data_IF_597265823979
#
_entry.id   IF_597265823979
#
_cell.length_a   1.000
_cell.length_b   1.000
_cell.length_c   1.000
_cell.angle_alpha   90.00
_cell.angle_beta   90.00
_cell.angle_gamma   90.00
#
_symmetry.space_group_name_H-M   'P 1'
#
loop_
_entity.id
_entity.type
_entity.pdbx_description
1 polymer ?
#
# COMPACT_ATOMS: atom_id res chain seq x y z
N UNK A 1 18.68 25.63 -5.95
CA UNK A 1 17.90 26.69 -7.10
C UNK A 1 16.91 26.98 -7.07
N UNK A 2 16.52 28.19 -6.90
CA UNK A 2 15.15 28.56 -7.02
C UNK A 2 14.34 29.58 -8.57
N UNK A 3 13.73 30.38 -8.72
CA UNK A 3 13.23 31.34 -9.47
C UNK A 3 12.04 31.79 -9.24
N UNK A 4 12.41 32.97 -8.34
CA UNK A 4 11.58 33.78 -7.60
C UNK A 4 10.68 34.57 -8.36
N UNK A 5 9.27 34.86 -8.18
CA UNK A 5 8.47 35.84 -8.85
C UNK A 5 8.63 37.31 -9.45
N UNK A 6 9.84 37.35 -9.06
CA UNK A 6 10.39 38.70 -9.07
C UNK A 6 11.36 38.86 -9.85
N UNK A 7 11.77 37.50 -10.41
CA UNK A 7 13.21 37.73 -10.93
C UNK A 7 13.18 36.59 -12.08
N UNK A 8 13.67 36.66 -13.09
CA UNK A 8 13.88 35.78 -14.63
C UNK A 8 14.97 34.86 -13.74
N UNK A 9 16.14 34.78 -13.11
CA UNK A 9 17.23 34.24 -12.54
C UNK A 9 17.37 33.73 -11.84
N UNK A 10 17.28 32.29 -11.40
CA UNK A 10 17.22 31.56 -10.44
C UNK A 10 18.23 31.85 -9.29
N UNK A 11 17.89 31.70 -8.08
CA UNK A 11 18.19 32.35 -6.72
C UNK A 11 19.53 31.15 -6.05
N UNK A 12 20.54 31.23 -5.37
CA UNK A 12 21.57 30.05 -4.79
C UNK A 12 20.82 29.77 -3.25
N UNK A 13 20.08 28.84 -3.47
CA UNK A 13 19.36 28.72 -1.68
C UNK A 13 20.68 27.73 -1.42
N UNK A 14 21.21 27.88 -0.01
CA UNK A 14 22.03 26.91 0.94
C UNK A 14 20.80 25.73 1.45
N UNK A 15 21.22 24.63 1.63
CA UNK A 15 20.41 23.85 3.07
C UNK A 15 21.83 22.92 3.12
N UNK A 16 21.34 22.53 4.58
CA UNK A 16 22.46 21.93 5.19
C UNK A 16 21.93 20.51 5.26
N UNK A 17 23.08 19.95 4.44
CA UNK A 17 22.76 18.25 4.29
C UNK A 17 23.74 17.36 4.77
N UNK A 18 23.35 16.67 5.67
CA UNK A 18 24.10 15.52 6.22
C UNK A 18 24.57 14.84 5.29
N UNK A 19 25.96 14.39 5.71
CA UNK A 19 26.81 13.57 5.38
C UNK A 19 26.85 12.21 5.72
N UNK A 20 27.35 10.84 5.06
CA UNK A 20 27.92 9.77 5.70
C UNK A 20 28.91 10.35 7.34
N UNK A 21 28.47 9.81 8.01
CA UNK A 21 29.10 9.95 9.35
C UNK A 21 28.94 11.29 10.32
N UNK A 22 27.73 12.01 9.69
CA UNK A 22 27.28 13.15 10.65
C UNK A 22 26.33 12.27 11.54
N UNK A 23 25.79 13.41 12.87
CA UNK A 23 25.20 13.25 13.87
C UNK A 23 23.51 13.51 13.12
N UNK A 24 22.73 12.87 13.38
CA UNK A 24 21.40 13.25 12.85
C UNK A 24 20.65 13.00 13.73
N UNK A 25 19.20 14.29 13.75
CA UNK A 25 18.86 14.31 14.59
C UNK A 25 17.75 12.93 14.77
N UNK A 26 17.43 12.74 16.12
CA UNK A 26 16.55 11.90 16.48
C UNK A 26 15.05 12.30 17.13
N UNK A 27 13.93 11.80 16.68
CA UNK A 27 12.48 11.82 17.07
C UNK A 27 12.03 10.81 17.40
N UNK A 28 11.76 10.94 19.01
CA UNK A 28 11.00 10.70 19.88
C UNK A 28 9.62 10.78 20.71
N UNK A 29 8.39 10.08 20.55
CA UNK A 29 7.18 10.06 20.82
C UNK A 29 7.43 10.35 22.55
N UNK A 30 6.90 11.85 23.07
CA UNK A 30 6.41 11.72 24.01
C UNK A 30 5.12 11.97 24.49
N UNK A 31 4.70 11.79 25.84
CA UNK A 31 3.43 11.62 25.97
C UNK A 31 2.95 12.44 27.50
N UNK A 32 2.17 13.08 27.70
CA UNK A 32 2.03 14.47 28.94
C UNK A 32 0.53 13.71 29.64
N UNK A 33 0.43 13.76 30.89
CA UNK A 33 -0.54 13.62 31.14
C UNK A 33 -1.21 15.20 31.91
N UNK A 34 -2.23 15.40 31.36
CA UNK A 34 -2.97 17.37 31.21
C UNK A 34 -3.20 17.47 33.08
N UNK A 35 -3.71 16.32 33.39
CA UNK A 35 -4.48 16.83 34.66
C UNK A 35 -3.30 16.88 35.21
N UNK A 36 -2.46 15.73 35.53
CA UNK A 36 -1.12 15.36 36.44
C UNK A 36 -0.34 16.58 35.86
N UNK A 37 -0.03 17.28 35.13
CA UNK A 37 1.05 17.98 34.71
C UNK A 37 2.35 17.62 34.75
N UNK A 38 2.71 16.23 34.03
CA UNK A 38 3.61 15.64 33.75
C UNK A 38 3.66 15.01 32.62
N UNK A 39 4.95 14.58 32.32
CA UNK A 39 5.79 14.08 31.58
C UNK A 39 5.40 12.33 31.94
N UNK A 40 4.80 11.21 31.10
CA UNK A 40 4.72 9.63 31.16
C UNK A 40 6.09 9.31 30.67
N UNK A 41 6.91 8.63 31.26
CA UNK A 41 7.79 7.54 31.14
C UNK A 41 7.25 6.93 29.84
N UNK A 42 8.26 6.74 28.73
CA UNK A 42 8.39 5.70 27.99
C UNK A 42 9.68 4.97 27.53
N UNK A 43 9.30 3.63 27.15
CA UNK A 43 10.88 3.50 27.07
C UNK A 43 10.56 3.47 25.12
N UNK A 44 11.80 4.53 24.99
CA UNK A 44 12.03 4.41 23.82
C UNK A 44 13.54 4.40 22.89
N UNK A 45 14.61 3.96 23.70
CA UNK A 45 15.35 3.11 23.57
C UNK A 45 15.61 2.26 22.64
N UNK A 46 14.51 1.92 22.04
CA UNK A 46 14.67 0.80 20.84
C UNK A 46 14.62 1.51 19.51
N UNK A 47 14.48 2.74 19.97
CA UNK A 47 13.59 3.54 18.50
C UNK A 47 14.78 4.42 17.98
N UNK A 48 15.90 4.80 18.91
CA UNK A 48 16.83 5.64 18.58
C UNK A 48 17.61 5.39 17.65
N UNK A 49 18.16 4.14 16.76
CA UNK A 49 18.72 3.73 15.36
C UNK A 49 17.18 3.88 14.46
N UNK A 50 17.00 4.97 14.13
CA UNK A 50 16.07 5.17 13.58
C UNK A 50 16.31 6.20 12.20
N UNK A 51 16.07 5.37 11.19
CA UNK A 51 15.56 6.31 9.57
C UNK A 51 14.31 7.75 9.79
N UNK A 52 13.36 7.05 10.27
CA UNK A 52 12.48 8.11 10.87
C UNK A 52 11.55 7.35 11.91
N UNK A 53 11.07 7.91 12.58
CA UNK A 53 10.14 7.74 13.43
C UNK A 53 8.88 8.72 13.36
N UNK A 54 7.77 8.53 12.91
CA UNK A 54 5.70 9.22 13.06
C UNK A 54 5.19 8.97 13.74
N UNK A 55 4.39 9.62 14.36
CA UNK A 55 3.26 9.75 15.21
C UNK A 55 2.42 9.40 14.00
N UNK A 56 1.18 8.43 14.08
CA UNK A 56 0.23 8.04 12.93
C UNK A 56 -1.33 9.20 13.14
N UNK A 57 -1.24 8.49 14.66
CA UNK A 57 -2.21 8.44 15.03
C UNK A 57 -3.11 8.27 16.50
N UNK A 58 -4.14 9.36 16.86
CA UNK A 58 -4.72 8.54 18.26
C UNK A 58 -5.73 7.63 17.66
N UNK A 59 -6.22 6.53 18.81
CA UNK A 59 -7.34 5.73 18.60
C UNK A 59 -8.85 6.96 18.89
N UNK A 60 -9.51 6.41 18.31
CA UNK A 60 -11.03 7.49 18.60
C UNK A 60 -11.57 7.47 19.95
N UNK A 61 -11.32 6.94 20.57
CA UNK A 61 -11.49 6.47 22.38
C UNK A 61 -10.31 7.20 23.13
N UNK A 62 -9.28 7.50 22.33
CA UNK A 62 -8.13 8.23 22.96
C UNK A 62 -7.54 6.96 24.21
N UNK A 63 -7.44 6.13 23.78
CA UNK A 63 -6.55 5.42 24.77
C UNK A 63 -5.31 4.64 24.61
N UNK A 64 -5.12 5.36 22.62
CA UNK A 64 -3.47 4.70 22.86
C UNK A 64 -3.31 5.83 21.56
N UNK A 65 -2.07 5.95 21.39
CA UNK A 65 -1.98 6.65 19.87
C UNK A 65 -0.88 5.68 19.42
N UNK A 66 -0.17 5.78 17.68
CA UNK A 66 0.27 4.88 17.20
C UNK A 66 1.55 5.47 16.34
N UNK A 67 2.55 4.63 16.09
CA UNK A 67 3.74 5.46 15.68
C UNK A 67 4.42 4.37 14.68
N UNK A 68 5.08 4.87 13.58
CA UNK A 68 5.85 4.14 12.84
C UNK A 68 7.42 4.42 13.10
N UNK A 69 8.18 3.69 13.00
CA UNK A 69 9.43 3.23 12.90
C UNK A 69 10.16 2.62 11.84
N UNK A 70 10.82 2.98 10.98
CA UNK A 70 12.05 2.75 10.23
C UNK A 70 13.38 2.65 10.96
N UNK A 71 13.78 1.36 10.69
CA UNK A 71 15.30 1.18 11.19
C UNK A 71 15.86 1.82 10.15
N UNK A 72 17.24 2.63 10.93
CA UNK A 72 18.43 3.26 9.51
C UNK A 72 19.12 1.69 9.40
N UNK A 73 18.77 1.39 7.92
CA UNK A 73 19.11 0.18 7.29
C UNK A 73 18.06 -0.87 6.63
N UNK A 74 17.32 -0.42 6.87
CA UNK A 74 15.70 -1.01 6.62
C UNK A 74 15.60 -2.36 6.55
N UNK A 75 16.27 -3.03 7.58
CA UNK A 75 16.25 -4.04 8.11
C UNK A 75 14.89 -4.67 9.23
N UNK A 76 14.29 -3.50 9.97
CA UNK A 76 13.00 -3.49 10.87
C UNK A 76 12.55 -2.42 10.75
N UNK A 77 10.91 -2.54 10.43
CA UNK A 77 9.71 -1.75 10.32
C UNK A 77 8.92 -2.18 11.43
N UNK A 78 8.29 -1.34 12.65
CA UNK A 78 7.61 -1.52 13.69
C UNK A 78 6.56 -0.06 13.47
N UNK A 79 5.22 -0.85 13.51
CA UNK A 79 3.90 -0.55 13.99
C UNK A 79 3.91 -0.36 15.47
N UNK A 80 3.93 0.67 16.10
CA UNK A 80 4.08 0.56 17.82
C UNK A 80 2.59 1.62 17.78
N UNK A 81 1.99 1.08 19.18
CA UNK A 81 1.18 1.83 20.16
C UNK A 81 1.51 2.03 21.62
N UNK A 82 1.15 2.85 21.71
CA UNK A 82 1.50 3.41 23.13
C UNK A 82 0.31 3.87 24.11
N UNK A 83 -0.12 3.35 24.76
CA UNK A 83 -1.21 3.27 26.09
C UNK A 83 -0.93 4.77 26.72
N UNK A 84 -2.20 5.25 26.53
CA UNK A 84 -2.54 6.82 27.23
C UNK A 84 -2.62 6.27 28.71
N UNK A 85 -2.50 5.21 29.32
CA UNK A 85 -3.03 5.00 31.25
C UNK A 85 -1.62 4.76 31.39
N UNK A 86 -0.63 4.23 30.81
CA UNK A 86 0.43 3.94 31.03
C UNK A 86 1.84 3.99 30.86
N UNK A 87 1.76 4.41 29.44
CA UNK A 87 2.67 5.09 28.60
C UNK A 87 3.71 3.47 28.06
N UNK A 88 3.30 2.09 28.43
CA UNK A 88 3.37 1.39 27.71
C UNK A 88 3.19 1.46 26.20
N UNK A 89 4.64 0.52 25.52
CA UNK A 89 4.94 0.24 23.93
C UNK A 89 4.28 -1.30 23.81
N UNK A 90 3.65 -1.46 22.81
CA UNK A 90 3.53 -2.62 22.39
C UNK A 90 3.70 -2.90 21.14
N UNK A 91 4.38 -3.55 20.33
CA UNK A 91 4.19 -4.02 18.73
C UNK A 91 2.88 -4.11 18.36
N UNK A 92 2.33 -3.61 17.23
CA UNK A 92 1.15 -4.08 16.34
C UNK A 92 2.18 -5.14 15.15
N UNK A 93 2.89 -4.88 14.74
CA UNK A 93 3.63 -4.81 13.86
C UNK A 93 4.90 -4.81 14.29
N UNK A 94 6.29 -5.90 14.07
CA UNK A 94 7.50 -5.89 13.76
C UNK A 94 7.91 -6.60 12.85
N UNK A 95 8.38 -6.43 12.04
CA UNK A 95 8.46 -6.38 10.49
C UNK A 95 10.34 -6.82 10.57
N UNK A 96 10.78 -7.73 10.44
CA UNK A 96 12.50 -7.76 10.20
C UNK A 96 12.66 -9.05 9.46
N UNK A 97 13.65 -8.38 8.44
CA UNK A 97 14.53 -8.99 7.46
C UNK A 97 15.57 -9.01 7.14
N UNK A 98 16.47 -9.92 6.55
CA UNK A 98 18.46 -10.33 6.62
C UNK A 98 18.84 -9.46 5.52
N UNK A 99 17.86 -8.60 4.89
CA UNK A 99 17.67 -7.79 3.25
C UNK A 99 17.35 -6.43 3.73
N UNK A 100 16.20 -6.10 2.99
CA UNK A 100 15.28 -4.70 3.02
C UNK A 100 14.31 -4.88 3.25
N UNK A 101 13.38 -3.71 4.04
CA UNK A 101 11.74 -3.56 3.28
C UNK A 101 11.88 -2.35 3.03
N UNK A 102 11.05 -2.29 1.82
CA UNK A 102 10.42 -1.76 0.91
C UNK A 102 9.50 -0.88 1.42
N UNK A 103 9.92 -0.09 2.22
CA UNK A 103 9.07 0.80 3.36
C UNK A 103 8.43 2.18 2.31
N UNK A 104 8.66 2.18 0.54
CA UNK A 104 7.93 3.61 0.19
C UNK A 104 6.46 3.15 -0.13
N UNK A 105 6.27 1.42 -0.13
CA UNK A 105 5.33 0.77 -0.87
C UNK A 105 4.47 -0.09 0.60
N UNK A 106 4.56 0.48 1.50
CA UNK A 106 4.15 -0.41 2.86
C UNK A 106 2.64 0.34 3.14
N UNK A 107 1.89 -0.67 3.45
CA UNK A 107 0.48 -0.70 3.57
C UNK A 107 0.13 -1.08 5.01
N UNK A 108 -0.76 -0.23 5.81
CA UNK A 108 -1.67 -0.37 6.30
C UNK A 108 -3.19 0.17 6.72
N UNK A 109 -4.01 -0.50 7.06
CA UNK A 109 -5.07 -0.31 7.24
C UNK A 109 -6.14 -0.67 8.26
N UNK A 110 -6.47 0.25 9.16
CA UNK A 110 -6.96 -0.24 10.58
C UNK A 110 -8.58 -0.66 10.54
N UNK A 111 -8.86 -1.67 10.79
CA UNK A 111 -10.15 -1.98 10.89
C UNK A 111 -10.77 -1.57 12.70
N UNK A 112 -11.96 -1.17 12.45
CA UNK A 112 -13.01 -1.43 14.08
C UNK A 112 -11.86 -0.68 14.99
N UNK A 113 -11.42 0.77 14.61
CA UNK A 113 -10.73 1.53 15.18
C UNK A 113 -9.45 0.78 15.73
N UNK A 114 -8.50 -0.13 15.56
CA UNK A 114 -7.49 -0.81 15.32
C UNK A 114 -7.35 -2.43 16.06
N UNK A 115 -9.09 -3.17 16.34
CA UNK A 115 -9.17 -4.17 16.60
C UNK A 115 -8.35 -5.32 15.48
N UNK A 116 -8.34 -5.42 14.65
CA UNK A 116 -7.90 -5.68 13.65
C UNK A 116 -7.06 -4.39 12.58
N UNK A 117 -5.62 -4.89 12.16
CA UNK A 117 -5.25 -4.61 10.65
C UNK A 117 -4.83 -5.22 9.77
N UNK A 118 -5.10 -4.35 8.53
CA UNK A 118 -4.67 -5.10 7.24
C UNK A 118 -3.25 -4.75 7.03
N UNK A 119 -2.02 -5.69 7.06
CA UNK A 119 -0.81 -5.41 6.78
C UNK A 119 -0.10 -5.91 5.26
N UNK A 120 0.53 -5.42 4.47
CA UNK A 120 1.31 -5.69 3.72
C UNK A 120 2.83 -6.10 4.20
N UNK A 121 3.23 -7.70 3.80
CA UNK A 121 4.61 -7.95 3.85
C UNK A 121 4.77 -9.26 3.19
N UNK A 122 6.37 -9.24 2.93
CA UNK A 122 7.03 -10.19 1.82
C UNK A 122 7.59 -11.59 2.53
N UNK A 123 6.95 -11.46 4.06
CA UNK A 123 8.01 -12.86 4.82
C UNK A 123 7.80 -14.06 4.38
N UNK A 124 6.94 -14.63 3.45
CA UNK A 124 6.92 -15.79 2.93
C UNK A 124 7.45 -15.65 1.31
N UNK A 125 8.45 -14.78 0.75
CA UNK A 125 8.77 -14.19 -0.27
C UNK A 125 8.42 -13.67 -1.16
N UNK A 126 6.95 -13.51 -1.31
CA UNK A 126 5.88 -12.52 -2.02
C UNK A 126 5.66 -11.58 -1.09
N UNK A 127 5.35 -10.54 -1.54
CA UNK A 127 4.46 -9.69 -1.62
C UNK A 127 3.00 -9.59 -1.28
N UNK A 128 2.32 -10.02 -0.24
CA UNK A 128 1.09 -10.41 0.25
C UNK A 128 0.37 -9.62 1.43
N UNK A 129 -0.76 -9.28 1.07
CA UNK A 129 -1.87 -9.55 2.32
C UNK A 129 -2.23 -10.09 3.83
N UNK A 130 -1.70 -9.54 5.56
CA UNK A 130 -2.01 -10.05 6.09
C UNK A 130 -2.77 -9.47 6.99
N UNK A 131 -3.65 -10.34 7.86
CA UNK A 131 -4.85 -10.18 8.83
C UNK A 131 -4.13 -10.16 9.90
N UNK A 132 -3.85 -9.06 11.02
CA UNK A 132 -3.26 -8.75 11.90
C UNK A 132 -4.32 -8.34 13.18
N UNK A 133 -4.25 -9.10 14.40
CA UNK A 133 -4.89 -9.25 15.33
C UNK A 133 -4.35 -8.15 16.56
N UNK A 134 -5.38 -6.73 16.75
CA UNK A 134 -4.80 -5.84 17.04
C UNK A 134 -4.69 -5.75 18.23
N UNK A 135 -4.89 -6.64 19.14
CA UNK A 135 -4.50 -6.86 20.87
C UNK A 135 -3.60 -7.62 20.97
N UNK A 136 -3.38 -8.61 19.82
CA UNK A 136 -1.37 -9.04 20.92
C UNK A 136 -0.54 -8.88 19.13
N UNK A 137 -0.39 -8.34 18.51
CA UNK A 137 -0.18 -8.03 16.99
C UNK A 137 0.02 -9.17 16.46
N UNK A 138 -0.58 -10.41 16.58
CA UNK A 138 -0.36 -11.93 16.03
C UNK A 138 -0.75 -11.61 14.68
N UNK A 139 -0.38 -12.81 13.54
CA UNK A 139 -0.92 -12.92 12.54
C UNK A 139 -1.84 -13.78 12.71
N UNK A 140 -3.84 -13.55 12.47
CA UNK A 140 -4.59 -13.73 12.41
C UNK A 140 -4.46 -14.74 11.41
N UNK A 141 -4.07 -14.05 9.93
CA UNK A 141 -4.26 -14.66 8.72
C UNK A 141 -3.45 -14.49 7.66
N UNK A 142 -2.68 -14.98 7.16
CA UNK A 142 -2.46 -14.38 5.45
C UNK A 142 -3.58 -14.88 4.79
N UNK A 143 -3.80 -13.11 4.14
CA UNK A 143 -5.21 -13.07 3.43
C UNK A 143 -4.93 -13.18 1.89
N UNK A 144 -4.07 -12.62 1.29
CA UNK A 144 -3.53 -13.45 0.15
C UNK A 144 -2.22 -14.16 -0.14
N UNK A 145 -1.82 -14.85 -1.19
CA UNK A 145 -0.73 -16.36 -1.39
C UNK A 145 -0.37 -16.46 -2.15
N UNK A 146 0.71 -17.28 -2.66
CA UNK A 146 1.13 -17.44 -4.03
C UNK A 146 2.17 -16.91 -4.54
N UNK A 147 2.52 -17.61 -5.71
CA UNK A 147 4.22 -17.03 -5.95
C UNK A 147 3.61 -15.78 -7.05
N UNK A 148 3.00 -14.86 -6.67
CA UNK A 148 2.78 -13.57 -7.34
C UNK A 148 2.76 -12.29 -6.67
N UNK A 149 2.36 -11.16 -6.89
CA UNK A 149 2.43 -9.83 -6.02
C UNK A 149 1.42 -8.93 -6.01
N UNK A 150 1.15 -8.72 -4.97
CA UNK A 150 0.17 -7.54 -5.00
C UNK A 150 0.36 -6.49 -4.85
N UNK A 151 0.08 -6.05 -5.72
CA UNK A 151 0.34 -4.47 -6.32
C UNK A 151 0.27 -3.17 -5.16
N UNK A 152 -1.18 -3.22 -5.52
CA UNK A 152 -1.77 -2.09 -4.07
C UNK A 152 -3.01 -2.40 -4.15
N UNK A 153 -3.19 -2.32 -2.94
CA UNK A 153 -4.81 -2.15 -1.95
C UNK A 153 -5.26 -0.93 -2.50
N UNK A 154 -6.65 -0.79 -3.42
CA UNK A 154 -7.24 0.27 -3.32
C UNK A 154 -8.75 0.38 -2.67
N UNK A 155 -9.40 -0.49 -2.24
CA UNK A 155 -10.62 -0.33 -1.04
C UNK A 155 -10.75 -1.72 -0.24
N UNK A 156 -11.12 -1.13 0.79
CA UNK A 156 -11.87 -1.98 1.90
C UNK A 156 -13.17 -2.02 1.96
N UNK A 157 -13.86 -2.76 1.87
CA UNK A 157 -14.92 -3.29 2.20
C UNK A 157 -15.35 -3.63 3.97
N UNK A 158 -15.02 -3.18 4.79
CA UNK A 158 -15.39 -3.49 5.96
C UNK A 158 -16.75 -4.13 6.25
N UNK A 159 -17.66 -3.51 5.71
CA UNK A 159 -19.64 -4.41 6.17
C UNK A 159 -19.05 -5.62 5.71
N UNK A 160 -18.71 -5.82 4.57
CA UNK A 160 -18.32 -7.39 3.76
C UNK A 160 -17.09 -7.86 4.16
N UNK A 161 -16.34 -7.10 4.35
CA UNK A 161 -15.04 -7.97 5.02
C UNK A 161 -14.28 -8.36 3.95
N UNK A 162 -14.32 -7.74 2.50
CA UNK A 162 -13.77 -7.81 1.43
C UNK A 162 -12.85 -6.36 1.14
N UNK A 163 -11.65 -6.95 0.65
CA UNK A 163 -10.88 -6.08 0.01
C UNK A 163 -10.44 -6.30 -1.40
N UNK A 164 -10.15 -5.26 -2.04
CA UNK A 164 -9.98 -5.02 -3.54
C UNK A 164 -8.73 -4.56 -4.07
N UNK A 165 -7.66 -5.10 -4.86
CA UNK A 165 -6.38 -5.02 -5.24
C UNK A 165 -5.92 -4.90 -6.29
N UNK A 166 -5.08 -4.51 -7.22
CA UNK A 166 -4.11 -4.62 -7.86
C UNK A 166 -3.30 -5.90 -7.55
N UNK A 167 -2.74 -7.23 -8.39
CA UNK A 167 -1.87 -8.08 -8.19
C UNK A 167 -1.63 -8.46 -10.00
N UNK A 168 0.05 -8.81 -10.02
CA UNK A 168 0.44 -9.05 -10.90
C UNK A 168 1.01 -10.78 -11.14
N UNK A 169 1.29 -11.28 -12.21
CA UNK A 169 2.78 -12.40 -11.92
C UNK A 169 1.53 -13.87 -11.67
N UNK A 170 0.28 -13.93 -11.29
CA UNK A 170 -0.35 -14.97 -11.27
C UNK A 170 -1.18 -15.38 -12.42
N UNK A 171 -1.26 -15.13 -13.48
CA UNK A 171 -1.83 -16.04 -14.71
C UNK A 171 -0.49 -16.35 -15.78
N UNK A 172 -0.92 -17.77 -15.27
CA UNK A 172 0.79 -18.68 -16.57
C UNK A 172 0.32 -17.84 -17.81
N UNK A 173 1.46 -17.74 -18.81
CA UNK A 173 1.46 -17.40 -19.61
C UNK A 173 1.29 -16.17 -20.07
N UNK A 174 0.90 -15.06 -19.31
CA UNK A 174 0.99 -13.51 -19.43
C UNK A 174 2.50 -13.16 -18.87
N UNK A 175 2.33 -11.94 -19.40
CA UNK A 175 3.59 -11.34 -18.93
C UNK A 175 3.58 -11.21 -17.36
N UNK A 176 4.07 -11.18 -16.37
CA UNK A 176 4.28 -10.89 -15.44
C UNK A 176 4.28 -9.49 -14.58
N UNK A 177 4.04 -8.59 -15.54
CA UNK A 177 3.64 -7.47 -14.77
C UNK A 177 2.82 -6.55 -15.32
N UNK A 178 2.03 -7.23 -16.16
CA UNK A 178 0.43 -7.22 -16.65
C UNK A 178 -0.65 -7.02 -15.35
N UNK A 179 -0.97 -6.02 -15.09
CA UNK A 179 -1.68 -5.74 -13.46
C UNK A 179 -3.52 -6.27 -13.81
N UNK A 180 -3.86 -6.88 -13.25
CA UNK A 180 -5.47 -7.60 -12.71
C UNK A 180 -5.69 -7.18 -11.34
N UNK A 181 -6.53 -6.59 -11.55
CA UNK A 181 -7.99 -6.04 -10.86
C UNK A 181 -8.48 -7.50 -9.86
N UNK A 182 -8.14 -7.23 -8.70
CA UNK A 182 -8.90 -8.33 -8.01
C UNK A 182 -9.63 -7.87 -6.82
N UNK A 183 -10.37 -9.18 -5.90
CA UNK A 183 -11.05 -8.98 -4.80
C UNK A 183 -11.19 -10.26 -4.00
N UNK A 184 -10.85 -10.71 -2.75
CA UNK A 184 -10.56 -11.57 -1.72
C UNK A 184 -11.02 -11.35 -0.74
N UNK A 185 -12.10 -12.16 -0.14
CA UNK A 185 -12.38 -11.74 1.25
C UNK A 185 -11.31 -11.94 2.72
N UNK A 186 -11.87 -11.12 3.65
CA UNK A 186 -10.45 -11.14 4.68
C UNK A 186 -9.93 -12.39 5.28
N UNK A 187 -10.85 -13.87 4.94
CA UNK A 187 -10.46 -14.74 5.34
C UNK A 187 -9.67 -15.37 4.31
N UNK A 188 -9.41 -15.15 3.36
CA UNK A 188 -8.68 -15.59 2.88
C UNK A 188 -9.26 -16.47 1.67
N UNK A 189 -10.65 -16.53 1.59
CA UNK A 189 -11.42 -17.26 0.63
C UNK A 189 -12.03 -16.17 -0.27
N UNK A 190 -12.57 -16.70 -1.31
CA UNK A 190 -13.39 -15.88 -2.20
C UNK A 190 -12.04 -15.44 -3.70
N UNK A 191 -11.19 -15.46 -3.72
CA UNK A 191 -10.24 -14.94 -4.44
C UNK A 191 -10.67 -14.73 -5.84
N UNK A 192 -11.03 -13.78 -6.67
CA UNK A 192 -11.47 -13.49 -7.86
C UNK A 192 -10.66 -12.77 -9.06
N UNK A 193 -10.68 -12.53 -10.10
CA UNK A 193 -10.04 -11.96 -10.59
C UNK A 193 -11.09 -11.30 -11.48
N UNK A 194 -11.40 -10.06 -11.25
CA UNK A 194 -12.17 -9.23 -11.99
C UNK A 194 -12.16 -8.98 -13.25
N UNK A 195 -10.60 -9.12 -14.19
CA UNK A 195 -10.36 -8.55 -15.32
C UNK A 195 -9.31 -9.97 -15.56
N UNK A 196 -9.76 -10.93 -16.33
CA UNK A 196 -9.09 -12.12 -16.51
C UNK A 196 -9.06 -12.00 -18.15
N UNK A 197 -8.77 -10.43 -18.91
CA UNK A 197 -8.33 -11.23 -19.99
C UNK A 197 -6.89 -10.45 -20.38
N UNK A 198 -5.73 -10.97 -20.85
CA UNK A 198 -4.68 -10.84 -20.86
C UNK A 198 -4.35 -9.63 -21.15
N UNK A 199 -3.51 -9.15 -20.47
CA UNK A 199 -3.31 -7.55 -20.77
C UNK A 199 -3.12 -6.64 -19.35
N UNK A 200 -2.57 -5.37 -19.44
CA UNK A 200 -2.13 -4.39 -18.28
C UNK A 200 -4.12 -3.58 -18.17
N UNK A 201 -4.34 -3.81 -16.97
CA UNK A 201 -5.44 -3.59 -16.60
C UNK A 201 -5.80 -1.89 -15.79
N UNK A 202 -6.54 -1.03 -16.11
CA UNK A 202 -7.03 -0.03 -15.48
C UNK A 202 -8.65 -0.37 -15.31
N UNK A 203 -8.82 -0.25 -14.01
CA UNK A 203 -10.40 0.08 -13.03
C UNK A 203 -10.60 1.51 -12.47
N UNK A 204 -11.89 1.76 -13.24
CA UNK A 204 -12.46 2.53 -12.47
C UNK A 204 -14.33 2.47 -12.30
N UNK A 205 -14.57 2.44 -10.91
CA UNK A 205 -15.62 2.10 -10.37
C UNK A 205 -16.81 3.50 -10.64
N UNK A 206 -17.95 2.73 -10.30
CA UNK A 206 -19.20 3.59 -10.43
C UNK A 206 -19.20 3.77 -8.47
N UNK A 207 -19.76 5.25 -8.13
CA UNK A 207 -19.88 5.77 -6.59
C UNK A 207 -20.34 4.65 -5.97
N UNK A 208 -21.46 3.74 -6.54
CA UNK A 208 -22.06 2.88 -5.92
C UNK A 208 -21.47 1.52 -5.71
N UNK A 209 -20.38 1.38 -6.31
CA UNK A 209 -19.08 0.74 -7.14
C UNK A 209 -20.04 -0.90 -6.99
N UNK A 210 -21.44 -0.79 -8.35
CA UNK A 210 -22.06 -1.65 -8.31
C UNK A 210 -21.71 -2.08 -9.75
N UNK A 211 -20.63 -1.26 -10.68
CA UNK A 211 -20.35 -1.70 -11.86
C UNK A 211 -18.82 -0.95 -12.04
N UNK A 212 -17.87 -1.52 -12.78
CA UNK A 212 -16.58 -0.34 -12.99
C UNK A 212 -16.62 -0.68 -14.45
N UNK A 213 -15.75 0.45 -15.22
CA UNK A 213 -15.08 0.37 -16.12
C UNK A 213 -13.62 0.00 -16.55
N UNK A 214 -13.42 -1.40 -17.29
CA UNK A 214 -12.23 -2.28 -17.43
C UNK A 214 -11.75 -1.29 -18.69
N UNK A 215 -10.30 -0.87 -18.97
CA UNK A 215 -9.64 -0.47 -19.64
C UNK A 215 -8.18 -1.27 -20.02
N UNK A 216 -7.93 -2.01 -21.04
CA UNK A 216 -6.90 -2.93 -21.20
C UNK A 216 -5.95 -2.68 -22.29
N UNK A 217 -4.65 -3.04 -22.15
CA UNK A 217 -3.93 -2.91 -23.81
C UNK A 217 -3.20 -4.08 -23.23
N UNK A 218 -2.00 -3.90 -24.23
CA UNK A 218 -0.77 -4.66 -24.62
C UNK A 218 -0.13 -4.20 -25.63
N UNK A 219 1.01 -4.25 -25.78
CA UNK A 219 1.90 -4.04 -26.80
C UNK A 219 1.41 -3.72 -28.00
N UNK A 220 0.76 -5.32 -28.17
CA UNK A 220 0.45 -5.92 -30.18
C UNK A 220 -1.56 -5.67 -29.30
N UNK A 221 -1.88 -5.23 -28.48
CA UNK A 221 -3.37 -5.26 -28.57
C UNK A 221 -3.88 -4.24 -28.17
N UNK A 222 -4.25 -3.41 -29.57
CA UNK A 222 -4.94 -2.23 -28.87
C UNK A 222 -5.54 -1.98 -27.48
N UNK A 223 -6.10 -0.54 -26.73
CA UNK A 223 -7.08 -0.58 -26.04
C UNK A 223 -8.31 -0.86 -25.94
N UNK A 224 -8.64 -1.82 -25.15
CA UNK A 224 -10.10 -2.03 -25.46
C UNK A 224 -10.63 -1.66 -23.93
N UNK A 225 -11.92 -1.08 -24.30
CA UNK A 225 -13.06 -0.43 -23.16
C UNK A 225 -13.92 -1.20 -22.54
N UNK A 226 -14.08 -2.09 -21.82
CA UNK A 226 -15.74 -2.50 -21.13
C UNK A 226 -16.61 -2.12 -19.99
N UNK A 227 -17.64 -1.87 -19.91
CA UNK A 227 -18.52 -1.90 -18.88
C UNK A 227 -18.70 -3.34 -18.17
N UNK A 228 -18.06 -3.16 -16.77
CA UNK A 228 -18.46 -4.88 -16.13
C UNK A 228 -19.36 -4.76 -15.04
N UNK A 229 -20.20 -5.96 -14.72
CA UNK A 229 -20.56 -5.49 -13.25
C UNK A 229 -19.88 -5.83 -12.37
N UNK A 230 -20.34 -5.29 -11.22
CA UNK A 230 -18.96 -5.91 -9.83
C UNK A 230 -19.13 -6.98 -9.17
N UNK A 231 -20.52 -7.45 -8.93
CA UNK A 231 -21.01 -8.66 -8.28
C UNK A 231 -20.27 -10.15 -9.05
N UNK A 232 -20.39 -10.17 -10.06
CA UNK A 232 -20.27 -11.39 -11.11
C UNK A 232 -19.58 -11.65 -12.49
N UNK A 233 -18.71 -10.01 -12.09
CA UNK A 233 -17.27 -10.14 -13.65
C UNK A 233 -18.47 -9.81 -14.78
N UNK A 234 -19.49 -9.94 -15.17
CA UNK A 234 -20.25 -10.20 -16.26
C UNK A 234 -19.47 -8.49 -17.08
N UNK A 235 -19.62 -8.99 -18.02
CA UNK A 235 -18.90 -7.99 -19.48
C UNK A 235 -21.01 -7.36 -19.87
N UNK A 236 -21.14 -6.17 -18.88
CA UNK A 236 -22.55 -5.76 -19.58
C UNK A 236 -22.49 -4.99 -21.02
N UNK A 237 -21.17 -3.92 -21.06
CA UNK A 237 -21.18 -3.61 -22.78
C UNK A 237 -19.76 -3.44 -23.07
N UNK A 238 -19.37 -3.64 -24.50
CA UNK A 238 -18.59 -3.04 -25.29
C UNK A 238 -18.53 -1.66 -25.17
N UNK A 239 -17.60 -1.00 -24.60
CA UNK A 239 -17.52 0.54 -24.81
C UNK A 239 -16.97 0.85 -26.07
N UNK A 240 -15.72 0.99 -26.20
CA UNK A 240 -14.74 1.10 -27.03
C UNK A 240 -13.12 -0.18 -27.19
N UNK A 241 -12.96 0.11 -28.99
CA UNK A 241 -11.87 -0.64 -29.18
C UNK A 241 -10.88 0.15 -29.58
N UNK A 242 -9.59 1.09 -29.54
CA UNK A 242 -8.83 1.47 -30.55
C UNK A 242 -9.16 1.06 -32.02
N UNK A 243 -9.18 1.65 -32.69
CA UNK A 243 -8.89 1.40 -34.67
C UNK A 243 -7.79 2.35 -34.74
N UNK A 244 -7.07 1.06 -35.21
CA UNK A 244 -5.56 1.63 -35.94
C UNK A 244 -5.62 1.06 -37.02
N UNK A 245 -6.40 1.18 -37.99
CA UNK A 245 -6.68 0.87 -39.15
C UNK A 245 -5.86 2.05 -39.69
N UNK A 246 -6.35 3.26 -39.80
CA UNK A 246 -5.60 4.51 -40.53
C UNK A 246 -3.92 4.65 -40.57
N UNK A 247 -3.16 3.86 -38.90
CA UNK A 247 -2.14 4.00 -38.80
C UNK A 247 -0.73 2.76 -39.78
N UNK A 248 -2.10 1.64 -39.66
CA UNK A 248 -1.76 0.73 -40.72
C UNK A 248 -1.34 1.20 -42.05
N UNK A 249 -2.32 1.76 -42.64
CA UNK A 249 -2.59 2.25 -43.97
C UNK A 249 -1.23 3.34 -44.12
N UNK A 250 -0.78 3.63 -43.00
CA UNK A 250 0.43 4.53 -43.30
C UNK A 250 1.79 3.84 -43.23
N UNK A 251 1.88 2.65 -42.86
CA UNK A 251 2.84 1.62 -43.12
C UNK A 251 3.21 1.26 -41.47
N UNK A 252 2.68 1.61 -40.09
CA UNK A 252 2.69 1.39 -39.05
C UNK A 252 2.43 -0.18 -38.75
N UNK A 253 3.12 -1.21 -38.11
CA UNK A 253 3.12 -2.55 -37.70
C UNK A 253 2.83 -2.45 -36.55
N UNK A 254 1.87 -3.54 -35.82
CA UNK A 254 1.66 -3.45 -34.73
C UNK A 254 3.00 -4.36 -33.99
N UNK A 255 3.64 -4.13 -32.56
CA UNK A 255 4.86 -4.46 -32.48
C UNK A 255 4.34 -6.08 -32.15
N UNK A 256 5.82 -6.52 -31.90
CA UNK A 256 5.71 -8.20 -31.89
C UNK A 256 6.38 -8.14 -30.40
N UNK A 257 5.74 -9.11 -29.25
CA UNK A 257 5.87 -9.55 -28.41
C UNK A 257 6.98 -11.01 -28.47
N UNK A 258 7.93 -10.57 -27.38
CA UNK A 258 8.61 -12.01 -27.26
C UNK A 258 9.20 -12.05 -26.46
#
# INVERSE_FOLDING_TARGET
ESSPSSQKQPILQWRDYAKPGDVLPVYLPVLFDVEARKQMALNVTPYENQFYLNLTGWREDSRAFTFEFNQRGHQRYVIGEVSAADGSIRHLVDEQTKTFIYYYNNYRYDLDDGKELLWISERDGWRHLYLIDGTSGQVKRQVTKGEWVLRQVDYVDETNRVVYFTASGFNKGEDPYNLHYCRINLDGTGFTDMTPENGNHRVTFSADRSYFTDVYSRPDLPPVSQLKRTSDVSVVAGLQRCDVSALQAEGWQMPEVF
#
